data_IF_248796280710
#
_entry.id   IF_248796280710
#
_cell.length_a   1.000
_cell.length_b   1.000
_cell.length_c   1.000
_cell.angle_alpha   90.00
_cell.angle_beta   90.00
_cell.angle_gamma   90.00
#
_symmetry.space_group_name_H-M   'P 1'
#
loop_
_entity.id
_entity.type
_entity.pdbx_description
1 polymer ?
#
# COMPACT_ATOMS: atom_id res chain seq x y z
N UNK A 1 -3.45 1.21 25.61
CA UNK A 1 -3.91 2.60 24.60
C UNK A 1 -2.41 3.88 24.97
N UNK A 2 -2.39 4.67 23.32
CA UNK A 2 -1.42 5.48 23.23
C UNK A 2 -2.42 7.21 23.18
N UNK A 3 -1.11 7.94 23.97
CA UNK A 3 -2.51 9.26 23.70
C UNK A 3 -2.76 9.78 22.26
N UNK A 4 -1.33 9.33 21.38
CA UNK A 4 -1.44 9.22 19.80
C UNK A 4 -2.37 8.41 19.18
N UNK A 5 -3.05 7.28 19.92
CA UNK A 5 -4.26 6.43 18.86
C UNK A 5 -5.96 7.04 19.59
N UNK A 6 -5.99 7.94 21.22
CA UNK A 6 -6.86 8.55 21.60
C UNK A 6 -7.31 9.55 20.79
N UNK A 7 -6.33 10.38 20.33
CA UNK A 7 -6.70 11.80 19.81
C UNK A 7 -6.82 11.22 18.14
N UNK A 8 -6.26 10.28 17.51
CA UNK A 8 -6.85 10.12 16.30
C UNK A 8 -8.31 9.33 16.31
N UNK A 9 -8.41 8.63 16.96
CA UNK A 9 -9.87 8.28 17.64
C UNK A 9 -11.10 9.24 17.31
N UNK A 10 -10.68 9.97 18.16
CA UNK A 10 -11.43 11.59 18.56
C UNK A 10 -12.07 12.48 17.14
N UNK A 11 -10.77 12.60 16.71
CA UNK A 11 -10.71 13.68 15.05
C UNK A 11 -11.49 12.40 14.02
N UNK A 12 -11.56 11.40 14.14
CA UNK A 12 -12.04 10.52 13.06
C UNK A 12 -13.39 10.63 13.82
N UNK A 13 -13.88 10.64 14.93
CA UNK A 13 -15.15 10.74 15.10
C UNK A 13 -15.84 12.15 14.95
N UNK A 14 -15.31 12.96 15.12
CA UNK A 14 -15.89 14.33 14.77
C UNK A 14 -15.87 14.61 13.43
N UNK A 15 -14.63 14.18 12.41
CA UNK A 15 -14.44 14.50 10.66
C UNK A 15 -14.21 13.37 10.17
N UNK A 16 -15.47 12.47 10.14
CA UNK A 16 -14.93 11.11 9.73
C UNK A 16 -14.85 11.38 7.98
N UNK A 17 -13.70 10.60 7.69
CA UNK A 17 -13.56 10.82 6.13
C UNK A 17 -15.02 10.06 5.21
N UNK A 18 -15.44 11.13 4.32
CA UNK A 18 -16.16 10.85 3.36
C UNK A 18 -15.51 10.37 1.73
N UNK A 19 -16.25 8.99 1.79
CA UNK A 19 -15.99 8.40 0.22
C UNK A 19 -17.66 8.39 -0.53
N UNK A 20 -17.65 8.57 -1.76
CA UNK A 20 -18.51 8.90 -2.82
C UNK A 20 -18.85 7.38 -3.51
N UNK A 21 -17.32 6.88 -3.54
CA UNK A 21 -17.25 5.41 -4.04
C UNK A 21 -17.50 4.41 -2.78
N UNK A 22 -18.49 3.30 -3.06
CA UNK A 22 -18.71 2.50 -2.19
C UNK A 22 -17.97 1.21 -1.75
N UNK A 23 -17.30 1.23 -2.92
CA UNK A 23 -16.42 0.05 -2.79
C UNK A 23 -15.36 0.76 -1.66
N UNK A 24 -14.67 1.68 -2.15
CA UNK A 24 -13.61 2.56 -1.69
C UNK A 24 -13.93 2.57 -0.19
N UNK A 25 -14.97 3.05 0.28
CA UNK A 25 -15.90 3.64 1.40
C UNK A 25 -15.52 2.03 2.16
N UNK A 26 -16.02 1.28 1.65
CA UNK A 26 -16.50 -0.45 2.41
C UNK A 26 -15.13 -0.92 2.51
N UNK A 27 -13.94 -0.77 1.64
CA UNK A 27 -12.49 -1.02 2.23
C UNK A 27 -12.04 -0.35 3.54
N UNK A 28 -12.21 1.06 3.34
CA UNK A 28 -12.07 1.72 4.32
C UNK A 28 -12.49 1.60 6.00
N UNK A 29 -13.50 1.29 6.23
CA UNK A 29 -14.46 0.87 7.07
C UNK A 29 -14.09 -0.37 7.62
N UNK A 30 -13.80 -1.58 6.47
CA UNK A 30 -13.50 -2.63 7.04
C UNK A 30 -11.51 -2.49 7.29
N UNK A 31 -10.84 -1.69 6.82
CA UNK A 31 -9.82 -1.61 7.93
C UNK A 31 -10.05 -0.96 8.87
N UNK A 32 -10.82 0.56 9.24
CA UNK A 32 -10.40 0.79 10.27
C UNK A 32 -11.35 0.12 11.21
N UNK A 33 -11.71 -0.22 10.95
CA UNK A 33 -12.54 -1.47 12.03
C UNK A 33 -11.43 -2.97 12.76
N UNK A 34 -10.73 -3.12 11.69
CA UNK A 34 -9.78 -3.80 11.89
C UNK A 34 -8.27 -3.78 12.03
N UNK A 35 -8.22 -2.39 12.10
CA UNK A 35 -6.91 -1.55 12.32
C UNK A 35 -6.23 -1.41 13.82
N UNK A 36 -6.94 -2.17 14.72
CA UNK A 36 -6.22 -2.26 16.43
C UNK A 36 -6.72 -4.27 16.43
N UNK A 37 -6.87 -5.24 15.66
CA UNK A 37 -7.62 -6.36 16.04
C UNK A 37 -6.47 -7.25 16.00
N UNK A 38 -6.25 -7.94 17.59
CA UNK A 38 -5.25 -9.14 17.25
C UNK A 38 -5.59 -10.52 16.35
N UNK A 39 -6.78 -10.56 15.32
CA UNK A 39 -7.07 -11.15 14.64
C UNK A 39 -6.68 -11.82 13.39
N UNK A 40 -7.07 -12.98 13.49
CA UNK A 40 -5.97 -13.66 12.54
C UNK A 40 -6.41 -13.32 11.16
N UNK A 41 -5.80 -12.62 10.25
CA UNK A 41 -5.70 -12.62 8.87
C UNK A 41 -5.68 -14.08 8.28
N UNK A 42 -6.56 -14.88 7.78
CA UNK A 42 -6.21 -15.88 7.54
C UNK A 42 -7.74 -16.22 6.67
N UNK A 43 -7.75 -16.91 5.54
CA UNK A 43 -8.39 -17.63 4.52
C UNK A 43 -9.89 -18.48 6.06
N UNK A 44 -11.03 -17.86 5.06
CA UNK A 44 -12.27 -18.43 5.62
C UNK A 44 -11.90 -17.01 6.68
N UNK A 45 -11.77 -15.69 6.98
CA UNK A 45 -11.24 -14.96 8.25
C UNK A 45 -11.63 -13.65 7.46
N UNK A 46 -10.73 -12.80 7.95
CA UNK A 46 -10.32 -11.48 7.71
C UNK A 46 -10.35 -11.27 6.21
N UNK A 47 -9.37 -12.53 5.63
CA UNK A 47 -8.83 -12.46 4.47
C UNK A 47 -9.51 -12.70 3.63
N UNK A 48 -10.47 -13.28 3.32
CA UNK A 48 -11.75 -13.60 2.91
C UNK A 48 -12.41 -12.51 2.47
N UNK A 49 -12.58 -11.83 3.48
CA UNK A 49 -13.61 -10.25 3.41
C UNK A 49 -12.85 -9.69 2.83
N UNK A 50 -11.68 -9.16 2.83
CA UNK A 50 -10.86 -7.95 2.09
C UNK A 50 -10.83 -8.90 0.77
N UNK A 51 -10.51 -10.01 0.50
CA UNK A 51 -10.63 -10.50 -0.99
C UNK A 51 -11.69 -10.37 -1.79
N UNK A 52 -12.98 -10.03 -0.52
CA UNK A 52 -13.97 -9.69 -1.57
C UNK A 52 -14.24 -8.63 -1.54
N UNK A 53 -13.60 -7.68 -0.61
CA UNK A 53 -14.15 -6.08 -0.92
C UNK A 53 -13.47 -5.53 -2.36
N UNK A 54 -12.08 -6.08 -2.71
CA UNK A 54 -11.26 -5.66 -3.34
C UNK A 54 -11.34 -6.99 -5.03
N UNK A 55 -11.71 -7.91 -5.35
CA UNK A 55 -11.98 -8.86 -6.10
C UNK A 55 -12.18 -8.06 -7.61
N UNK A 56 -13.31 -7.18 -7.20
CA UNK A 56 -14.06 -6.54 -8.18
C UNK A 56 -13.85 -5.18 -8.55
N UNK A 57 -12.69 -4.79 -7.74
CA UNK A 57 -12.68 -3.38 -8.18
C UNK A 57 -11.99 -3.35 -9.47
N UNK A 58 -12.70 -2.02 -10.17
CA UNK A 58 -12.00 -1.68 -11.38
C UNK A 58 -11.07 -0.08 -11.72
N UNK A 59 -11.09 0.23 -12.40
CA UNK A 59 -10.06 1.03 -12.75
C UNK A 59 -10.69 2.55 -12.27
N UNK A 60 -11.81 2.80 -12.55
CA UNK A 60 -12.03 4.03 -11.73
C UNK A 60 -12.28 4.08 -10.09
N UNK A 61 -12.34 2.84 -9.73
CA UNK A 61 -12.63 2.12 -8.17
C UNK A 61 -11.41 2.46 -7.91
N UNK A 62 -10.00 2.37 -7.89
CA UNK A 62 -8.40 1.94 -8.21
C UNK A 62 -8.11 4.06 -8.33
N UNK A 63 -8.84 4.76 -9.07
CA UNK A 63 -8.12 5.99 -9.97
C UNK A 63 -8.60 7.08 -8.34
N UNK A 64 -10.26 6.18 -8.02
CA UNK A 64 -11.00 7.09 -6.59
C UNK A 64 -9.89 6.82 -5.84
N UNK A 65 -9.71 5.42 -5.51
CA UNK A 65 -8.75 5.21 -3.93
C UNK A 65 -7.63 6.01 -3.93
N UNK A 66 -7.05 6.13 -5.18
CA UNK A 66 -5.31 6.95 -5.29
C UNK A 66 -6.03 8.75 -4.96
N UNK A 67 -6.90 9.38 -5.54
CA UNK A 67 -7.41 10.33 -4.91
C UNK A 67 -7.78 10.90 -3.76
N UNK A 68 -8.15 9.63 -2.88
CA UNK A 68 -9.11 9.83 -1.60
C UNK A 68 -7.79 9.49 -1.01
N UNK A 69 -6.58 9.31 -1.32
CA UNK A 69 -5.20 8.68 -0.64
C UNK A 69 -4.93 9.62 0.59
N UNK A 70 -4.82 11.15 0.77
CA UNK A 70 -4.94 11.81 1.73
C UNK A 70 -5.61 11.89 3.21
N UNK A 71 -6.79 10.62 2.60
CA UNK A 71 -8.04 10.61 4.05
C UNK A 71 -7.43 9.09 4.97
N UNK A 72 -6.66 8.43 4.12
CA UNK A 72 -6.12 7.56 4.39
C UNK A 72 -5.25 7.41 5.80
N UNK A 73 -5.34 6.92 6.75
CA UNK A 73 -3.98 7.26 7.82
C UNK A 73 -2.63 5.94 7.66
N UNK A 74 -1.51 6.33 8.00
CA UNK A 74 -0.27 5.53 7.27
C UNK A 74 -0.80 3.80 7.37
N UNK A 75 -1.04 3.78 9.14
CA UNK A 75 -1.08 2.29 9.05
C UNK A 75 -2.34 1.66 8.17
N UNK A 76 -3.20 2.62 7.96
CA UNK A 76 -4.15 1.67 6.56
C UNK A 76 -3.47 1.92 5.37
N UNK A 77 -2.89 2.52 5.19
CA UNK A 77 -2.20 1.97 3.58
C UNK A 77 -0.58 0.40 3.94
N UNK A 78 -0.73 0.39 4.68
CA UNK A 78 0.39 -0.44 5.43
C UNK A 78 -0.69 -1.72 5.52
N UNK A 79 -0.89 -1.80 6.05
CA UNK A 79 -2.31 -3.05 6.27
C UNK A 79 -2.50 -3.55 4.61
N UNK A 80 -2.98 -2.63 4.01
CA UNK A 80 -4.06 -2.59 2.33
C UNK A 80 -2.39 -3.61 2.15
N UNK A 81 -1.30 -2.49 1.92
CA UNK A 81 0.09 -3.26 1.57
C UNK A 81 0.72 -4.36 1.42
N UNK A 82 0.56 -4.76 2.56
CA UNK A 82 0.84 -6.40 3.49
C UNK A 82 0.12 -7.48 2.59
N UNK A 83 -1.24 -6.93 2.84
CA UNK A 83 -2.51 -7.64 2.07
C UNK A 83 -2.55 -7.86 1.01
N UNK A 84 -1.61 -6.91 -0.28
CA UNK A 84 -1.35 -7.27 -1.57
C UNK A 84 -0.63 -8.40 -1.89
N UNK A 85 0.68 -8.65 -0.59
CA UNK A 85 1.47 -9.61 -0.78
C UNK A 85 0.74 -11.35 -0.46
N UNK A 86 -0.23 -11.69 -0.16
CA UNK A 86 -0.86 -12.44 -0.13
C UNK A 86 -0.92 -12.65 -1.19
N UNK A 87 -0.42 -14.66 -1.05
CA UNK A 87 -0.86 -15.43 -2.37
C UNK A 87 -2.19 -15.64 -2.61
N UNK A 88 -2.86 -15.87 -1.64
CA UNK A 88 -4.58 -15.94 -1.83
C UNK A 88 -5.44 -14.76 -2.45
N UNK A 89 -4.60 -13.31 -2.20
CA UNK A 89 -5.54 -12.29 -2.75
C UNK A 89 -4.48 -12.45 -4.32
N UNK A 90 -3.74 -12.07 -4.33
CA UNK A 90 -3.74 -12.61 -6.25
C UNK A 90 -4.01 -13.99 -6.95
N UNK A 91 -4.68 -15.04 -6.15
CA UNK A 91 -5.26 -15.50 -6.89
C UNK A 91 -6.67 -15.29 -7.20
N UNK A 92 -7.36 -14.57 -6.64
CA UNK A 92 -8.84 -13.68 -6.75
C UNK A 92 -8.94 -12.39 -7.46
N UNK A 93 -7.84 -11.93 -7.19
CA UNK A 93 -7.67 -10.57 -8.01
C UNK A 93 -7.43 -10.60 -9.59
N UNK A 94 -7.97 -9.84 -10.57
CA UNK A 94 -7.64 -10.10 -11.72
C UNK A 94 -6.49 -8.60 -12.55
N UNK A 95 -6.51 -7.52 -11.51
CA UNK A 95 -5.86 -6.54 -11.97
C UNK A 95 -4.93 -6.29 -11.20
N UNK A 96 -3.59 -5.38 -12.20
CA UNK A 96 -2.17 -5.77 -11.51
C UNK A 96 -1.70 -4.78 -9.92
N UNK A 97 -1.92 -5.65 -8.73
CA UNK A 97 -1.58 -5.15 -7.25
C UNK A 97 -0.52 -4.38 -7.21
N UNK A 98 0.67 -5.12 -7.77
CA UNK A 98 2.27 -4.67 -7.97
C UNK A 98 2.34 -2.70 -8.34
N UNK A 99 1.43 -2.75 -9.03
CA UNK A 99 1.00 -1.10 -9.55
C UNK A 99 0.43 -0.20 -8.78
N UNK A 100 -0.57 -1.13 -7.81
CA UNK A 100 -0.98 -0.37 -7.17
C UNK A 100 -0.20 -0.37 -5.44
N UNK A 101 0.68 -1.43 -5.10
CA UNK A 101 1.55 -1.45 -3.99
C UNK A 101 2.63 -0.05 -4.18
N UNK A 102 2.86 0.17 -5.68
CA UNK A 102 4.35 0.70 -5.93
C UNK A 102 3.57 2.60 -6.04
N UNK A 103 2.08 2.09 -6.40
CA UNK A 103 1.35 3.81 -6.10
C UNK A 103 1.54 4.15 -4.77
N UNK A 104 1.23 3.24 -3.75
CA UNK A 104 0.91 3.52 -2.47
C UNK A 104 2.36 3.60 -1.64
N UNK A 105 3.48 3.15 -1.95
CA UNK A 105 4.49 3.21 -1.43
C UNK A 105 5.26 4.53 -1.66
N UNK A 106 4.64 5.13 -2.97
CA UNK A 106 4.88 6.69 -3.88
C UNK A 106 4.33 7.61 -2.89
N UNK A 107 2.90 7.22 -2.87
CA UNK A 107 2.05 8.30 -2.21
C UNK A 107 2.05 8.30 -0.16
N UNK A 108 2.23 7.05 0.13
CA UNK A 108 2.51 7.06 1.81
C UNK A 108 3.75 7.72 2.29
N UNK A 109 3.52 8.41 3.47
CA UNK A 109 4.28 9.70 3.86
C UNK A 109 5.78 9.41 3.99
N UNK A 110 5.98 10.58 3.32
CA UNK A 110 8.17 10.24 2.45
C UNK A 110 9.07 10.00 3.24
N UNK A 111 8.85 9.80 4.44
CA UNK A 111 9.96 8.91 5.69
C UNK A 111 9.59 7.85 6.21
N UNK A 112 8.22 7.57 6.41
CA UNK A 112 8.01 6.42 6.96
C UNK A 112 7.66 5.04 5.77
N UNK A 113 7.57 5.47 4.74
CA UNK A 113 7.46 4.57 3.53
C UNK A 113 8.74 3.55 3.54
N UNK A 114 9.82 3.63 4.55
CA UNK A 114 10.68 2.44 4.28
C UNK A 114 10.52 0.93 4.62
N UNK A 115 9.61 0.49 5.45
CA UNK A 115 8.62 -0.36 5.67
C UNK A 115 8.34 -1.29 4.44
N UNK A 116 7.87 -0.54 3.43
CA UNK A 116 7.10 -1.13 2.02
C UNK A 116 8.55 -1.49 1.25
N UNK A 117 9.74 -0.91 1.68
CA UNK A 117 10.69 -0.77 0.89
C UNK A 117 11.74 -2.16 0.12
N UNK A 118 11.40 -2.98 1.36
CA UNK A 118 11.82 -4.61 1.19
C UNK A 118 10.99 -5.68 0.25
N UNK A 119 9.87 -5.45 -0.03
CA UNK A 119 8.93 -6.14 -0.59
C UNK A 119 8.85 -5.49 -1.81
N UNK A 120 9.42 -4.70 -2.27
CA UNK A 120 9.66 -3.94 -3.32
C UNK A 120 9.22 -4.92 -4.78
N UNK A 121 10.98 -5.51 -4.58
CA UNK A 121 11.34 -6.59 -5.47
C UNK A 121 10.25 -8.05 -5.60
N UNK A 122 10.01 -8.39 -4.96
CA UNK A 122 8.72 -9.51 -4.56
C UNK A 122 7.89 -9.32 -5.03
N UNK A 123 7.05 -7.71 -4.98
CA UNK A 123 5.87 -7.64 -5.30
C UNK A 123 5.22 -7.04 -6.60
N UNK A 124 7.01 -6.69 -7.15
CA UNK A 124 6.67 -6.40 -8.70
C UNK A 124 7.08 -8.08 -9.46
N UNK A 125 7.94 -9.20 -9.31
CA UNK A 125 7.89 -10.56 -9.14
C UNK A 125 6.85 -11.32 -9.52
N UNK A 126 6.17 -10.81 -7.88
CA UNK A 126 4.56 -11.85 -7.93
C UNK A 126 3.47 -11.43 -8.64
N UNK A 127 3.63 -10.00 -9.13
CA UNK A 127 2.36 -9.70 -10.25
C UNK A 127 2.69 -9.52 -11.57
N UNK A 128 4.27 -9.40 -11.62
CA UNK A 128 4.76 -9.20 -13.42
C UNK A 128 4.31 -8.19 -13.41
N UNK A 129 4.58 -6.96 -12.65
CA UNK A 129 4.32 -5.40 -13.00
C UNK A 129 4.99 -4.98 -14.03
N UNK A 130 4.01 -3.97 -15.02
CA UNK A 130 4.75 -3.08 -15.79
C UNK A 130 4.43 -1.82 -15.49
N UNK A 131 6.00 -1.38 -15.17
CA UNK A 131 6.24 0.01 -14.61
C UNK A 131 6.39 0.85 -15.63
N UNK A 132 5.89 1.88 -15.83
CA UNK A 132 6.48 3.21 -16.58
C UNK A 132 7.91 3.51 -16.33
N UNK A 133 8.65 4.81 -16.81
CA UNK A 133 9.70 4.77 -16.54
C UNK A 133 9.74 5.96 -15.55
N UNK A 134 8.53 6.87 -16.00
CA UNK A 134 8.14 7.90 -14.57
C UNK A 134 8.00 7.15 -13.25
N UNK A 135 7.63 6.02 -13.01
CA UNK A 135 7.08 5.56 -11.63
C UNK A 135 8.23 4.97 -11.37
N UNK A 136 9.64 4.60 -12.30
CA UNK A 136 10.59 3.82 -12.15
C UNK A 136 11.46 5.03 -11.56
N UNK A 137 11.68 6.16 -12.43
CA UNK A 137 12.10 7.55 -11.75
C UNK A 137 12.07 7.97 -10.42
N UNK A 138 10.42 8.12 -9.89
CA UNK A 138 10.07 8.21 -8.96
C UNK A 138 9.79 7.56 -7.82
N UNK A 139 10.17 6.02 -7.75
CA UNK A 139 11.03 5.28 -6.74
C UNK A 139 11.74 5.52 -6.43
N UNK A 140 12.94 5.41 -7.74
CA UNK A 140 14.31 5.85 -7.50
C UNK A 140 14.20 7.33 -6.81
N UNK A 141 13.71 8.14 -6.90
CA UNK A 141 13.82 9.76 -6.43
C UNK A 141 13.40 9.27 -4.57
N UNK A 142 12.50 8.78 -4.08
CA UNK A 142 12.26 8.39 -3.16
C UNK A 142 12.99 7.24 -2.22
N UNK A 143 13.35 6.69 -3.22
CA UNK A 143 14.73 5.57 -2.37
C UNK A 143 15.88 6.21 -1.90
N UNK A 144 16.19 7.38 -2.69
CA UNK A 144 17.01 8.34 -2.54
C UNK A 144 16.96 9.10 -0.92
N UNK A 145 16.12 9.92 -1.60
CA UNK A 145 15.27 10.29 0.21
C UNK A 145 15.04 9.65 1.11
N UNK A 146 14.60 8.62 0.80
CA UNK A 146 15.22 7.64 2.38
C UNK A 146 16.71 7.38 2.76
N UNK A 147 17.15 7.25 2.11
CA UNK A 147 18.77 7.00 2.47
C UNK A 147 19.30 8.39 3.04
N UNK A 148 19.07 9.25 2.39
CA UNK A 148 19.34 10.66 2.72
C UNK A 148 19.23 11.40 3.86
N UNK A 149 18.19 10.83 4.31
CA UNK A 149 17.28 11.05 5.72
C UNK A 149 17.60 9.90 6.84
N UNK A 150 18.41 8.82 6.42
CA UNK A 150 18.87 7.91 7.65
C UNK A 150 18.15 6.75 7.64
N UNK A 151 16.54 6.87 6.92
CA UNK A 151 15.67 5.97 7.25
C UNK A 151 15.58 4.30 6.81
N UNK A 152 17.06 4.41 6.03
CA UNK A 152 17.29 3.01 5.02
C UNK A 152 18.58 3.20 5.05
N UNK A 153 19.30 1.73 5.76
CA UNK A 153 20.85 1.39 5.73
C UNK A 153 21.34 1.46 3.97
N UNK A 154 22.82 1.66 3.84
CA UNK A 154 23.19 1.63 2.67
C UNK A 154 22.86 0.15 1.89
N UNK A 155 23.15 -0.87 2.70
CA UNK A 155 22.89 -1.98 2.13
C UNK A 155 21.53 -2.01 1.63
N UNK A 156 20.50 -1.50 1.94
CA UNK A 156 18.71 -1.98 1.51
C UNK A 156 18.83 -0.49 0.09
N UNK A 157 19.18 0.42 0.47
CA UNK A 157 19.93 1.61 -0.95
C UNK A 157 20.45 1.20 -1.66
N UNK A 158 21.44 0.70 -1.87
CA UNK A 158 22.36 0.13 -3.02
C UNK A 158 21.31 -1.25 -3.65
N UNK A 159 21.30 -2.01 -2.64
CA UNK A 159 20.38 -3.38 -3.17
C UNK A 159 19.14 -2.88 -3.88
N UNK A 160 18.33 -1.77 -3.55
CA UNK A 160 16.94 -1.92 -4.26
C UNK A 160 17.20 -0.35 -5.09
N UNK A 161 18.65 0.28 -5.54
CA UNK A 161 18.75 1.07 -6.64
C UNK A 161 19.36 -0.02 -7.52
N UNK A 162 19.93 -0.96 -7.45
CA UNK A 162 20.68 -1.56 -8.42
C UNK A 162 19.02 -2.55 -9.13
N UNK A 163 18.39 -3.01 -8.23
CA UNK A 163 16.83 -3.72 -8.69
C UNK A 163 16.52 -2.61 -9.58
N UNK A 164 15.94 -1.26 -9.24
CA UNK A 164 15.27 -0.34 -10.11
C UNK A 164 16.32 0.11 -11.39
N UNK A 165 17.17 -0.02 -10.92
CA UNK A 165 18.50 0.34 -12.58
C UNK A 165 18.04 -1.10 -13.64
N UNK A 166 18.19 -2.59 -12.81
CA UNK A 166 18.10 -3.25 -13.95
C UNK A 166 16.51 -3.56 -14.48
N UNK A 167 15.41 -2.93 -13.96
CA UNK A 167 13.51 -2.87 -14.59
C UNK A 167 14.12 -1.41 -15.75
N UNK A 168 14.65 -1.16 -15.51
CA UNK A 168 14.83 0.02 -16.56
C UNK A 168 16.23 -0.43 -17.96
N UNK A 169 16.70 -0.80 -17.64
CA UNK A 169 17.53 -1.73 -18.60
C UNK A 169 17.08 -2.83 -19.37
N UNK A 170 15.80 -3.35 -18.71
CA UNK A 170 15.71 -5.10 -19.22
C UNK A 170 14.22 -4.95 -19.95
N UNK A 171 13.81 -3.28 -20.52
CA UNK A 171 12.97 -2.96 -21.09
C UNK A 171 13.19 -2.61 -22.42
#
# INVERSE_FOLDING_TARGET
MNIKSLKKQFYRTLFPPRFENEKVKKLYEFISENDSTTDFWEMGGLLSQFIRIIEDFNEDDIQYFFQTIHLWDGYHLVIIADKLMEKKVKENVNYDLGKIYFKIFLSYEKLDSYYLLDNLELIFKMYHSKLDMETLISIASKIKFLYQNKQITRQQFDQNMSYINNLNHGL
#
